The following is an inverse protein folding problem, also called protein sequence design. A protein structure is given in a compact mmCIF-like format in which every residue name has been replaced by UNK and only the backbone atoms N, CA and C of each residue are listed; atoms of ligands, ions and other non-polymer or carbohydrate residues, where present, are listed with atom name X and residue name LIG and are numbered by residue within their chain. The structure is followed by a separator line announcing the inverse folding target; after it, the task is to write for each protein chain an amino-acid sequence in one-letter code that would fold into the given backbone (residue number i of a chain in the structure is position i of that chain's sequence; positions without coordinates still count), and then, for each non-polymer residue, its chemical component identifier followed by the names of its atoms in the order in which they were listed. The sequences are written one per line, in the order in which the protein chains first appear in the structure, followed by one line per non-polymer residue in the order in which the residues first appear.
data_IF_445234812444
#
_entry.id   IF_445234812444
#
_cell.length_a   1.000
_cell.length_b   1.000
_cell.length_c   1.000
_cell.angle_alpha   90.00
_cell.angle_beta   90.00
_cell.angle_gamma   90.00
#
_symmetry.space_group_name_H-M   'P 1'
#
loop_
_entity.id
_entity.type
_entity.pdbx_description
1 polymer ?
#
# COMPACT_ATOMS: atom_id res chain seq x y z
N UNK A 1 -9.68 14.06 14.41
CA UNK A 1 -8.98 13.69 12.63
C UNK A 1 -8.32 15.25 12.41
N UNK A 2 -8.46 16.13 13.21
CA UNK A 2 -6.85 17.10 12.74
C UNK A 2 -5.56 17.03 12.74
N UNK A 3 -5.06 16.06 13.92
CA UNK A 3 -4.30 15.06 13.79
C UNK A 3 -3.41 14.49 12.59
N UNK A 4 -4.61 13.72 12.19
CA UNK A 4 -4.29 13.15 10.52
C UNK A 4 -4.52 14.56 9.43
N UNK A 5 -4.90 15.32 9.56
CA UNK A 5 -5.24 16.34 8.50
C UNK A 5 -4.55 17.53 8.42
N UNK A 6 -4.01 18.03 9.30
CA UNK A 6 -2.78 19.41 9.60
C UNK A 6 -1.67 18.14 8.88
N UNK A 7 -0.68 16.84 9.82
CA UNK A 7 0.10 17.18 8.79
C UNK A 7 0.31 16.50 7.11
N UNK A 8 -0.92 15.75 6.96
CA UNK A 8 -0.92 15.93 5.29
C UNK A 8 -1.30 17.14 4.48
N UNK A 9 -1.64 18.25 5.28
CA UNK A 9 -1.53 19.80 4.50
C UNK A 9 -0.18 20.08 4.44
N UNK A 10 0.62 19.54 5.71
CA UNK A 10 2.01 20.52 5.39
C UNK A 10 2.80 19.57 4.16
N UNK A 11 2.44 18.13 4.46
CA UNK A 11 2.82 17.32 3.25
C UNK A 11 2.34 17.73 1.74
N UNK A 12 1.24 18.50 1.53
CA UNK A 12 0.63 18.57 0.50
C UNK A 12 1.43 19.95 0.25
N UNK A 13 1.40 21.15 0.84
CA UNK A 13 2.10 22.01 1.00
C UNK A 13 3.92 21.93 -0.01
N UNK A 14 4.57 20.66 0.51
CA UNK A 14 5.63 20.58 -0.24
C UNK A 14 5.79 20.12 -1.23
N UNK A 15 4.69 19.50 -1.90
CA UNK A 15 3.99 18.72 -3.34
C UNK A 15 4.07 19.90 -3.85
N UNK A 16 3.23 20.96 -3.51
CA UNK A 16 2.86 22.07 -4.00
C UNK A 16 4.46 23.17 -4.84
N UNK A 17 5.11 23.51 -3.85
CA UNK A 17 6.31 23.88 -3.54
C UNK A 17 6.90 22.79 -4.86
N UNK A 18 7.57 21.57 -5.02
CA UNK A 18 7.98 20.66 -6.17
C UNK A 18 7.48 21.31 -7.23
N UNK A 19 6.01 21.20 -7.42
CA UNK A 19 5.90 21.54 -8.46
C UNK A 19 5.54 22.87 -8.87
N UNK A 20 5.50 23.56 -8.11
CA UNK A 20 5.79 25.32 -8.78
C UNK A 20 7.23 25.33 -9.11
N UNK A 21 8.32 24.47 -8.55
CA UNK A 21 9.68 24.84 -8.68
C UNK A 21 10.13 23.75 -10.40
N UNK A 22 8.93 23.54 -10.34
CA UNK A 22 9.19 22.09 -11.68
C UNK A 22 10.15 20.97 -11.81
N UNK A 23 9.90 20.71 -10.29
CA UNK A 23 10.72 19.43 -10.34
C UNK A 23 10.65 18.69 -9.00
N UNK A 24 10.67 17.49 -8.70
CA UNK A 24 10.95 16.79 -7.06
C UNK A 24 12.39 17.37 -7.04
N UNK A 25 12.12 17.61 -5.25
CA UNK A 25 13.01 17.83 -4.15
C UNK A 25 12.95 17.43 -3.23
N UNK A 26 14.20 15.96 -3.35
CA UNK A 26 14.11 14.81 -2.25
C UNK A 26 13.85 15.83 -0.96
N UNK A 27 14.74 16.98 -0.26
CA UNK A 27 14.40 17.42 0.74
C UNK A 27 13.31 18.14 1.04
N UNK A 28 12.64 18.72 0.43
CA UNK A 28 11.33 19.40 0.50
C UNK A 28 10.66 18.33 0.87
N UNK A 29 10.08 17.44 0.05
CA UNK A 29 9.26 16.07 0.26
C UNK A 29 9.53 15.72 1.38
N UNK A 30 11.43 15.00 2.19
CA UNK A 30 11.39 14.72 3.04
C UNK A 30 10.99 15.13 4.23
N UNK A 31 11.54 16.46 4.39
CA UNK A 31 11.00 17.72 5.85
C UNK A 31 9.69 17.68 5.51
N UNK A 32 9.03 18.03 4.51
CA UNK A 32 7.45 18.09 4.75
C UNK A 32 6.87 16.73 5.03
N UNK A 33 7.33 15.55 5.28
CA UNK A 33 6.39 14.26 5.20
C UNK A 33 7.23 14.25 6.70
N UNK A 34 7.81 15.18 7.94
CA UNK A 34 8.15 14.79 8.67
C UNK A 34 6.81 14.39 9.71
N UNK A 35 6.00 15.73 9.36
CA UNK A 35 4.88 15.20 10.09
C UNK A 35 3.82 13.98 10.51
N UNK A 36 3.53 13.33 9.23
CA UNK A 36 3.16 12.11 8.86
C UNK A 36 3.81 11.12 9.24
N UNK A 37 5.45 11.30 9.13
CA UNK A 37 5.61 10.13 9.42
C UNK A 37 6.02 10.27 11.10
N UNK A 38 6.18 11.11 11.78
CA UNK A 38 5.56 11.00 13.09
C UNK A 38 4.45 10.86 13.54
N UNK A 39 3.57 11.06 12.91
CA UNK A 39 2.68 10.19 13.80
C UNK A 39 2.01 8.96 13.15
N UNK A 40 2.51 8.38 12.14
CA UNK A 40 2.80 7.16 12.15
C UNK A 40 4.07 6.52 13.12
N UNK A 41 4.57 6.88 13.60
CA UNK A 41 5.61 5.81 14.45
C UNK A 41 5.53 6.33 15.65
N UNK A 42 4.71 7.62 16.05
CA UNK A 42 4.96 7.60 17.40
C UNK A 42 3.36 6.78 18.06
N UNK A 43 2.76 6.03 17.09
CA UNK A 43 1.15 5.98 17.26
C UNK A 43 1.47 5.22 19.03
N UNK A 44 0.51 4.88 19.63
CA UNK A 44 0.21 4.26 20.78
C UNK A 44 -0.96 3.21 20.01
N UNK A 45 -2.11 2.88 20.84
CA UNK A 45 -3.31 2.04 19.90
C UNK A 45 -4.13 2.78 19.07
N UNK A 46 -3.55 3.43 18.31
CA UNK A 46 -4.26 4.21 16.79
C UNK A 46 -3.86 3.02 15.89
N UNK A 47 -5.16 3.01 15.19
CA UNK A 47 -4.85 1.96 14.05
C UNK A 47 -6.07 0.64 14.49
N UNK A 48 -6.71 0.05 13.48
CA UNK A 48 -7.72 -0.95 13.43
C UNK A 48 -6.50 -2.39 13.71
N UNK A 49 -5.80 -2.91 13.13
CA UNK A 49 -4.70 -3.79 13.32
C UNK A 49 -3.79 -3.73 14.69
N UNK A 50 -3.66 -2.24 15.07
CA UNK A 50 -2.69 -2.24 16.12
C UNK A 50 -2.79 -3.22 16.81
N UNK A 51 -3.51 -3.05 17.79
CA UNK A 51 -3.78 -4.20 19.33
C UNK A 51 -3.47 -5.65 18.70
N UNK A 52 -4.15 -5.78 17.16
CA UNK A 52 -3.86 -7.38 17.10
C UNK A 52 -1.70 -7.33 17.18
N UNK A 53 -1.44 -6.44 16.44
CA UNK A 53 0.08 -6.69 16.27
C UNK A 53 0.60 -6.13 17.49
N UNK A 54 0.37 -5.50 18.41
CA UNK A 54 0.79 -5.32 19.96
C UNK A 54 1.10 -6.44 20.99
N UNK A 55 -0.19 -7.09 20.88
CA UNK A 55 -0.37 -8.54 21.23
C UNK A 55 0.68 -9.51 20.71
N UNK A 56 0.57 -9.63 19.11
CA UNK A 56 1.52 -10.77 18.69
C UNK A 56 2.72 -10.35 19.17
N UNK A 57 3.57 -9.41 19.26
CA UNK A 57 4.62 -8.91 19.13
C UNK A 57 4.89 -9.31 20.81
N UNK A 58 4.03 -9.23 22.07
CA UNK A 58 4.44 -9.71 22.79
C UNK A 58 4.39 -11.05 22.71
N UNK A 59 3.66 -12.12 22.23
CA UNK A 59 3.41 -13.27 22.00
C UNK A 59 5.03 -13.75 21.61
N UNK A 60 5.20 -12.74 20.41
CA UNK A 60 7.01 -12.85 20.12
C UNK A 60 7.82 -13.25 21.06
N UNK A 61 7.67 -12.30 22.19
CA UNK A 61 8.95 -12.44 23.00
C UNK A 61 8.52 -13.56 24.05
N UNK A 62 7.75 -14.00 24.06
CA UNK A 62 7.39 -15.67 24.52
C UNK A 62 8.06 -16.51 23.94
N UNK A 63 8.45 -16.36 22.57
CA UNK A 63 8.72 -17.36 21.96
C UNK A 63 7.83 -17.83 21.04
N UNK A 64 6.74 -17.50 20.64
CA UNK A 64 5.75 -17.47 19.68
C UNK A 64 5.72 -16.91 18.44
N UNK A 65 6.11 -17.91 16.93
CA UNK A 65 6.32 -16.92 15.78
C UNK A 65 4.97 -16.02 15.58
N UNK A 66 5.03 -14.95 14.51
CA UNK A 66 3.55 -14.52 14.87
C UNK A 66 3.16 -14.46 12.71
N UNK A 67 2.81 -15.62 12.55
CA UNK A 67 2.19 -15.37 11.44
C UNK A 67 3.06 -16.83 10.64
N UNK A 68 2.72 -16.78 9.13
CA UNK A 68 3.63 -17.77 7.98
C UNK A 68 4.42 -16.91 7.61
N UNK A 69 4.47 -15.79 7.23
CA UNK A 69 5.56 -14.65 6.81
C UNK A 69 7.35 -14.75 7.23
N UNK A 70 8.58 -15.17 6.65
CA UNK A 70 9.00 -15.69 6.96
C UNK A 70 9.78 -14.55 7.24
N UNK A 71 10.06 -13.27 6.22
CA UNK A 71 10.87 -12.07 6.58
C UNK A 71 10.48 -11.45 7.47
N UNK A 72 8.91 -11.07 7.34
CA UNK A 72 7.70 -10.15 8.45
C UNK A 72 8.29 -10.47 9.72
N UNK A 73 8.57 -12.17 10.07
CA UNK A 73 9.21 -12.25 11.85
C UNK A 73 10.45 -12.36 11.52
N UNK A 74 11.16 -12.53 10.61
CA UNK A 74 12.72 -12.22 10.92
C UNK A 74 12.78 -10.92 11.32
N UNK A 75 12.12 -10.04 10.68
CA UNK A 75 12.55 -8.76 10.78
C UNK A 75 12.04 -8.11 12.05
N UNK A 76 10.69 -8.72 12.67
CA UNK A 76 9.96 -8.26 13.94
C UNK A 76 11.17 -8.73 15.40
N UNK A 77 11.64 -10.14 14.96
CA UNK A 77 12.44 -10.44 15.81
C UNK A 77 13.79 -9.76 16.03
N UNK A 78 14.78 -9.01 14.70
CA UNK A 78 15.43 -8.35 14.76
C UNK A 78 15.26 -7.05 15.88
N UNK A 79 13.92 -6.59 15.74
CA UNK A 79 13.20 -4.92 16.41
C UNK A 79 13.58 -5.61 17.38
N UNK A 80 13.02 -7.00 17.76
CA UNK A 80 12.60 -6.77 19.01
C UNK A 80 14.12 -7.36 20.00
N UNK A 81 14.80 -7.55 19.20
CA UNK A 81 16.47 -8.16 19.61
C UNK A 81 17.45 -6.66 20.26
N UNK A 82 16.81 -5.74 18.99
CA UNK A 82 17.27 -4.18 19.72
C UNK A 82 16.80 -3.55 20.49
N UNK A 83 15.42 -3.83 20.44
CA UNK A 83 14.75 -3.50 22.17
C UNK A 83 13.02 -4.13 22.42
N UNK A 84 13.71 -5.03 23.47
CA UNK A 84 12.46 -5.95 23.63
C UNK A 84 10.94 -5.30 24.31
N UNK A 85 10.13 -4.77 23.16
CA UNK A 85 9.08 -3.63 23.44
C UNK A 85 8.24 -3.63 22.28
N UNK A 86 7.01 -4.55 22.29
CA UNK A 86 6.03 -4.34 20.98
C UNK A 86 5.78 -3.33 20.84
N UNK A 87 5.84 -1.78 20.91
CA UNK A 87 5.59 -0.65 20.06
C UNK A 87 7.00 -0.77 19.47
N UNK A 88 8.36 -0.99 20.31
CA UNK A 88 9.70 -0.19 19.66
C UNK A 88 9.59 -1.15 17.98
N UNK A 89 8.69 -2.59 18.23
CA UNK A 89 8.24 -3.48 17.07
C UNK A 89 7.70 -2.81 15.75
N UNK A 90 6.28 -2.08 16.26
CA UNK A 90 5.16 -1.60 15.44
C UNK A 90 5.96 -0.82 14.78
N UNK A 91 6.35 0.59 15.77
CA UNK A 91 7.08 1.92 15.35
C UNK A 91 7.77 1.55 14.22
N UNK A 92 8.81 0.73 14.49
CA UNK A 92 10.26 0.74 13.36
C UNK A 92 9.88 0.01 12.33
N UNK A 93 8.63 -1.21 12.34
CA UNK A 93 8.05 -1.44 10.76
C UNK A 93 7.10 -0.14 10.08
N UNK A 94 6.69 0.30 10.74
CA UNK A 94 6.10 1.45 10.48
C UNK A 94 7.16 2.88 10.14
N UNK A 95 7.90 2.97 10.62
CA UNK A 95 8.81 3.87 10.10
C UNK A 95 9.88 3.17 9.02
N UNK A 96 10.38 1.57 9.20
CA UNK A 96 10.71 1.41 7.60
C UNK A 96 10.13 1.29 6.74
N UNK A 97 8.53 1.37 6.39
CA UNK A 97 7.73 1.15 5.54
C UNK A 97 6.96 2.92 5.19
N UNK A 98 7.44 3.92 5.86
CA UNK A 98 7.48 4.61 5.79
C UNK A 98 8.49 5.28 4.49
N UNK A 99 9.41 5.57 5.71
CA UNK A 99 11.37 5.51 4.65
C UNK A 99 10.99 5.19 3.25
N UNK A 100 10.46 4.18 3.23
CA UNK A 100 10.83 3.44 1.68
C UNK A 100 9.62 3.87 0.72
N UNK A 101 8.17 4.20 1.46
CA UNK A 101 7.52 4.71 0.57
C UNK A 101 7.90 6.11 -0.16
N UNK A 102 8.47 7.09 1.02
CA UNK A 102 9.30 8.31 0.69
C UNK A 102 10.46 8.71 0.25
N UNK A 103 11.27 7.29 -0.02
CA UNK A 103 12.69 7.61 -0.65
C UNK A 103 11.81 7.52 -2.16
N UNK A 104 10.94 6.10 -2.23
CA UNK A 104 10.49 5.71 -3.91
C UNK A 104 9.72 6.93 -4.46
N UNK A 105 9.05 8.23 -3.58
CA UNK A 105 8.80 8.70 -3.93
C UNK A 105 9.53 10.15 -4.26
N UNK A 106 10.37 10.56 -3.33
CA UNK A 106 11.70 11.13 -3.57
C UNK A 106 12.67 11.02 -4.65
N UNK A 107 12.86 10.26 -4.98
CA UNK A 107 13.64 9.67 -6.10
C UNK A 107 13.20 9.59 -7.32
N UNK A 108 11.88 9.13 -8.05
CA UNK A 108 11.21 9.36 -8.84
C UNK A 108 10.93 10.62 -9.77
N UNK A 109 10.80 10.74 -10.95
CA UNK A 109 11.00 11.92 -11.57
C UNK A 109 9.56 12.73 -11.54
N UNK A 110 8.48 11.32 -11.50
CA UNK A 110 7.42 11.85 -11.51
C UNK A 110 6.75 11.27 -10.00
N UNK A 111 7.21 11.17 -8.92
CA UNK A 111 6.74 10.87 -7.74
C UNK A 111 5.84 11.89 -6.92
N UNK A 112 6.26 12.80 -7.36
CA UNK A 112 5.18 13.70 -6.59
C UNK A 112 4.04 13.66 -7.28
N UNK A 113 3.66 13.31 -8.16
CA UNK A 113 2.75 12.96 -9.27
C UNK A 113 1.45 12.51 -8.82
N UNK A 114 1.96 10.79 -8.75
CA UNK A 114 1.38 9.89 -8.40
C UNK A 114 1.44 9.08 -7.29
N UNK A 115 2.52 9.41 -6.48
CA UNK A 115 2.78 9.23 -4.99
C UNK A 115 2.46 10.59 -4.32
N UNK A 116 3.24 11.49 -4.16
CA UNK A 116 2.65 13.08 -3.65
C UNK A 116 0.93 12.81 -3.48
N UNK A 117 0.56 12.96 -4.85
CA UNK A 117 -1.26 13.05 -4.83
C UNK A 117 -2.16 12.41 -5.01
N UNK A 118 -1.69 10.85 -4.99
CA UNK A 118 -2.75 9.35 -4.94
C UNK A 118 -2.32 8.80 -3.99
N UNK A 119 -0.86 8.14 -3.81
CA UNK A 119 -0.55 7.52 -3.11
C UNK A 119 -0.37 7.85 -1.04
N UNK A 120 0.09 8.79 -1.17
CA UNK A 120 0.19 9.11 0.41
C UNK A 120 -1.04 9.36 0.58
N UNK A 121 -1.84 10.82 0.15
CA UNK A 121 -2.92 11.16 1.11
C UNK A 121 -4.49 9.85 1.17
N UNK A 122 -4.31 9.00 -0.01
CA UNK A 122 -5.07 7.91 0.15
C UNK A 122 -4.59 6.40 0.72
N UNK A 123 -3.17 6.31 1.04
CA UNK A 123 -3.05 4.80 1.35
C UNK A 123 -2.01 5.26 2.72
N UNK A 124 -1.78 6.25 2.74
CA UNK A 124 -0.05 6.38 3.44
C UNK A 124 -0.17 6.02 5.39
N UNK A 125 -1.40 6.20 5.30
CA UNK A 125 -1.58 5.78 6.74
C UNK A 125 -2.25 4.42 6.73
N UNK A 126 -2.87 3.78 6.02
CA UNK A 126 -3.58 2.49 5.70
C UNK A 126 -2.28 1.32 5.45
N UNK A 127 -1.49 2.09 4.78
CA UNK A 127 -0.30 1.09 4.80
C UNK A 127 0.85 1.27 6.05
N UNK A 128 0.90 2.18 7.03
CA UNK A 128 1.97 2.25 7.56
C UNK A 128 1.61 1.88 9.07
N UNK A 129 0.07 2.09 9.08
CA UNK A 129 -0.76 2.00 10.63
C UNK A 129 -1.21 0.66 10.70
N UNK A 130 -2.17 0.16 9.52
CA UNK A 130 -2.96 -0.81 9.21
C UNK A 130 -2.69 -1.62 8.75
N UNK A 131 -2.65 -2.13 7.50
CA UNK A 131 -1.94 -3.32 6.72
C UNK A 131 -0.26 -3.57 6.76
N UNK A 132 0.21 -3.42 7.87
CA UNK A 132 1.91 -3.52 8.37
C UNK A 132 2.80 -4.18 7.11
N UNK A 133 2.29 -5.87 7.40
CA UNK A 133 3.03 -6.44 6.71
C UNK A 133 2.93 -6.62 4.81
N UNK A 134 1.37 -5.68 4.34
CA UNK A 134 1.65 -5.92 2.85
C UNK A 134 1.77 -3.86 3.12
N UNK A 135 1.84 -2.90 3.28
CA UNK A 135 2.42 -1.55 3.51
C UNK A 135 4.00 -2.04 3.07
N UNK A 136 4.45 -3.12 4.25
CA UNK A 136 6.16 -3.18 4.19
C UNK A 136 6.25 -3.25 2.74
N UNK A 137 5.50 -4.56 2.31
CA UNK A 137 5.77 -5.62 1.31
C UNK A 137 5.75 -4.50 -0.15
N UNK A 138 4.42 -3.32 -0.02
CA UNK A 138 4.21 -2.58 -1.17
C UNK A 138 5.27 -1.29 -1.41
N UNK A 139 6.11 -1.50 0.17
CA UNK A 139 7.20 -0.02 -0.18
C UNK A 139 8.57 -1.21 -1.12
N UNK A 140 8.27 -2.72 -0.77
CA UNK A 140 9.38 -3.31 -1.64
C UNK A 140 8.93 -3.04 -2.83
N UNK A 141 7.82 -3.54 -3.31
CA UNK A 141 7.41 -3.54 -4.69
C UNK A 141 7.48 -2.47 -5.57
N UNK A 142 7.56 -0.99 -4.92
CA UNK A 142 7.59 0.17 -5.61
C UNK A 142 9.29 0.29 -5.82
N UNK A 143 10.35 -0.20 -4.67
CA UNK A 143 11.37 -0.02 -5.17
C UNK A 143 12.03 -0.99 -6.31
N UNK A 144 10.98 -1.72 -6.13
CA UNK A 144 11.13 -2.57 -7.27
C UNK A 144 10.68 -2.75 -8.79
N UNK A 145 9.99 -1.95 -9.02
CA UNK A 145 9.62 -1.57 -10.38
C UNK A 145 10.32 -0.05 -10.87
N UNK A 146 11.16 -0.11 -10.10
CA UNK A 146 12.50 0.95 -10.49
C UNK A 146 13.14 0.26 -11.48
N UNK A 147 13.39 -1.00 -11.51
CA UNK A 147 13.97 -1.73 -12.15
C UNK A 147 12.92 -2.90 -12.85
N UNK A 148 13.64 -2.16 -14.58
CA UNK A 148 12.74 -2.68 -15.74
C UNK A 148 12.52 -4.31 -15.20
N UNK A 149 11.89 -4.74 -15.68
CA UNK A 149 12.08 -6.39 -15.16
C UNK A 149 12.77 -7.11 -16.53
N UNK A 150 12.46 -6.72 -17.52
CA UNK A 150 13.26 -7.35 -18.96
C UNK A 150 14.84 -7.00 -18.90
N UNK A 151 15.46 -6.27 -17.87
CA UNK A 151 16.35 -5.49 -18.21
C UNK A 151 17.16 -6.25 -17.23
N UNK A 152 16.98 -6.37 -15.93
CA UNK A 152 17.68 -7.07 -14.70
C UNK A 152 16.57 -8.12 -14.01
N UNK A 153 16.08 -9.35 -14.49
CA UNK A 153 15.20 -10.15 -14.22
C UNK A 153 15.52 -10.45 -13.06
N UNK A 154 16.68 -10.96 -12.38
CA UNK A 154 17.01 -11.55 -11.38
C UNK A 154 17.40 -10.54 -10.09
N UNK A 155 17.38 -9.29 -10.21
CA UNK A 155 17.48 -8.42 -9.45
C UNK A 155 15.84 -7.88 -9.05
N UNK A 156 14.88 -8.34 -10.58
CA UNK A 156 13.20 -7.97 -10.18
C UNK A 156 12.69 -9.06 -9.35
N UNK A 157 13.50 -10.36 -9.57
CA UNK A 157 12.78 -11.83 -8.52
C UNK A 157 13.23 -11.33 -7.34
N UNK A 158 14.50 -11.29 -7.04
CA UNK A 158 15.30 -11.13 -5.86
C UNK A 158 14.32 -10.44 -4.91
N UNK A 159 13.81 -9.09 -5.47
CA UNK A 159 12.99 -7.99 -4.85
C UNK A 159 11.39 -8.72 -4.60
N UNK A 160 10.88 -9.56 -5.63
CA UNK A 160 9.33 -10.18 -5.47
C UNK A 160 9.24 -11.43 -4.50
N UNK A 161 10.60 -12.60 -4.19
CA UNK A 161 11.16 -13.07 -3.21
C UNK A 161 11.06 -12.22 -1.71
N UNK A 162 11.67 -11.47 -1.72
CA UNK A 162 11.79 -10.82 -0.63
C UNK A 162 10.41 -10.04 0.01
N UNK A 163 9.77 -9.62 -1.19
CA UNK A 163 8.51 -8.64 -0.51
C UNK A 163 6.89 -9.80 -0.99
N UNK A 164 7.24 -11.16 -1.06
CA UNK A 164 6.45 -12.44 -1.49
C UNK A 164 7.00 -12.85 0.50
N UNK A 165 8.23 -13.23 0.76
CA UNK A 165 8.79 -13.38 2.02
C UNK A 165 7.85 -12.48 2.85
N UNK A 166 7.79 -11.20 2.93
CA UNK A 166 7.16 -10.51 4.03
C UNK A 166 6.09 -10.09 3.82
N UNK A 167 5.07 -10.24 2.65
CA UNK A 167 3.90 -10.93 2.76
C UNK A 167 3.23 -11.27 1.52
N UNK A 168 3.16 -12.54 1.34
CA UNK A 168 2.33 -13.76 0.52
C UNK A 168 1.81 -13.04 -0.21
N UNK A 169 0.61 -12.34 -0.09
CA UNK A 169 -0.43 -12.15 -1.17
C UNK A 169 0.06 -10.72 -2.10
N UNK A 170 1.17 -10.25 -1.82
CA UNK A 170 2.12 -9.35 -2.40
C UNK A 170 2.42 -9.75 -4.06
N UNK A 171 2.65 -11.24 -3.76
CA UNK A 171 3.32 -12.07 -4.99
C UNK A 171 1.97 -11.34 -6.02
N UNK A 172 1.41 -11.48 -5.93
CA UNK A 172 0.04 -11.04 -6.99
C UNK A 172 0.73 -9.33 -7.55
N UNK A 173 1.01 -8.33 -6.43
CA UNK A 173 1.51 -7.05 -7.33
C UNK A 173 2.72 -7.70 -8.40
N UNK A 174 3.68 -7.98 -7.57
CA UNK A 174 4.69 -8.48 -8.60
C UNK A 174 4.22 -9.05 -9.88
N UNK A 175 3.59 -10.01 -9.78
CA UNK A 175 3.24 -10.83 -10.97
C UNK A 175 2.68 -10.17 -11.83
N UNK A 176 1.13 -9.23 -11.37
CA UNK A 176 0.21 -8.96 -12.07
C UNK A 176 1.00 -7.45 -12.77
N UNK A 177 2.25 -6.87 -12.24
CA UNK A 177 2.50 -5.99 -12.13
C UNK A 177 3.59 -6.31 -14.00
N UNK A 178 3.94 -7.33 -13.64
CA UNK A 178 5.01 -7.48 -14.96
C UNK A 178 4.19 -8.33 -16.21
N UNK A 179 2.90 -9.17 -15.72
CA UNK A 179 1.69 -10.05 -16.71
C UNK A 179 1.43 -8.02 -17.98
N UNK A 180 1.02 -6.86 -16.98
CA UNK A 180 0.87 -6.03 -17.31
C UNK A 180 1.85 -5.07 -18.00
N UNK A 181 3.46 -5.69 -18.17
CA UNK A 181 4.42 -5.18 -18.99
C UNK A 181 4.22 -5.45 -20.27
N UNK A 182 4.86 -4.41 -21.56
CA UNK A 182 4.70 -5.31 -23.19
C UNK A 182 5.31 -6.78 -23.44
N UNK A 183 6.35 -7.40 -22.20
CA UNK A 183 7.28 -8.50 -22.78
C UNK A 183 7.30 -9.32 -21.89
N UNK A 184 6.58 -10.41 -22.27
CA UNK A 184 6.68 -11.82 -20.82
C UNK A 184 5.85 -12.08 -20.19
N UNK A 185 4.30 -12.10 -21.33
CA UNK A 185 3.19 -12.49 -20.54
C UNK A 185 2.59 -14.65 -20.40
N UNK A 186 3.83 -14.75 -20.86
CA UNK A 186 3.20 -16.38 -21.09
C UNK A 186 4.49 -17.06 -19.75
N UNK A 187 5.80 -16.63 -19.95
CA UNK A 187 6.47 -17.39 -18.66
C UNK A 187 5.84 -16.88 -17.37
N UNK A 188 5.29 -15.64 -16.96
CA UNK A 188 4.54 -15.08 -16.08
C UNK A 188 2.95 -15.45 -15.60
N UNK A 189 2.49 -16.02 -16.44
CA UNK A 189 1.37 -16.71 -15.82
C UNK A 189 1.74 -17.95 -16.09
N UNK A 190 2.38 -18.30 -15.91
CA UNK A 190 3.02 -19.93 -15.47
C UNK A 190 3.83 -20.06 -14.28
N UNK A 191 4.62 -18.23 -14.31
CA UNK A 191 5.51 -17.76 -13.17
C UNK A 191 4.30 -17.88 -11.91
N UNK A 192 3.22 -17.23 -12.01
CA UNK A 192 1.99 -16.82 -11.39
C UNK A 192 1.42 -18.31 -11.03
N UNK A 193 0.99 -18.90 -11.97
CA UNK A 193 0.71 -20.22 -11.03
C UNK A 193 1.94 -21.04 -10.61
N UNK A 194 2.73 -21.42 -10.71
CA UNK A 194 3.79 -22.01 -9.82
C UNK A 194 3.77 -21.53 -8.47
N UNK A 195 4.21 -20.20 -8.17
CA UNK A 195 4.35 -19.47 -6.93
C UNK A 195 2.51 -20.15 -6.14
N UNK A 196 1.33 -19.50 -6.77
CA UNK A 196 0.47 -19.89 -6.39
C UNK A 196 0.26 -21.05 -5.19
N UNK A 197 0.27 -22.31 -6.46
CA UNK A 197 0.34 -24.10 -6.50
C UNK A 197 1.73 -23.90 -5.45
N UNK A 198 2.48 -23.23 -5.86
CA UNK A 198 3.35 -23.94 -4.69
C UNK A 198 3.12 -23.26 -3.02
N UNK A 199 2.59 -22.20 -2.64
CA UNK A 199 2.49 -21.54 -1.54
C UNK A 199 1.31 -22.67 -1.09
N UNK A 200 0.40 -22.87 -1.83
CA UNK A 200 -0.64 -23.94 -1.65
C UNK A 200 -1.08 -25.14 -1.41
N UNK A 201 0.64 -25.62 -2.13
CA UNK A 201 1.14 -26.91 -1.72
C UNK A 201 1.81 -26.85 -0.03
N UNK A 202 2.66 -26.06 -0.06
CA UNK A 202 3.68 -26.00 1.08
C UNK A 202 3.06 -25.65 2.54
N UNK A 203 1.89 -24.76 2.36
CA UNK A 203 1.06 -23.91 3.29
C UNK A 203 -0.77 -24.45 3.31
N UNK A 204 -0.76 -25.44 2.91
CA UNK A 204 -2.38 -25.82 3.04
C UNK A 204 -3.16 -25.00 4.52
N UNK A 205 -2.99 -25.12 5.17
CA UNK A 205 -3.65 -25.08 6.54
C UNK A 205 -3.67 -23.24 6.57
N UNK A 206 -2.66 -22.63 6.38
CA UNK A 206 -3.14 -21.33 6.02
C UNK A 206 -4.26 -20.75 4.96
N UNK A 207 -3.75 -21.56 4.03
CA UNK A 207 -5.25 -21.09 3.54
C UNK A 207 -6.63 -21.50 4.01
N UNK A 208 -6.86 -22.44 4.33
CA UNK A 208 -7.95 -23.01 4.92
C UNK A 208 -8.11 -21.73 6.50
N UNK A 209 -7.24 -21.70 7.61
CA UNK A 209 -7.54 -20.64 8.70
C UNK A 209 -7.49 -19.20 7.84
N UNK A 210 -7.28 -18.90 6.96
CA UNK A 210 -7.39 -17.20 5.88
C UNK A 210 -8.84 -17.64 6.13
N UNK A 211 -9.65 -18.54 5.48
CA UNK A 211 -10.56 -18.80 4.86
C UNK A 211 -12.13 -19.03 6.04
N UNK A 212 -11.44 -19.85 6.85
CA UNK A 212 -12.69 -19.76 7.88
C UNK A 212 -12.53 -18.71 9.13
N UNK A 213 -11.49 -17.73 9.44
CA UNK A 213 -11.87 -16.79 9.93
C UNK A 213 -12.41 -15.25 8.61
N UNK A 214 -12.20 -15.56 7.15
CA UNK A 214 -13.33 -14.52 6.95
C UNK A 214 -14.50 -14.94 6.49
N UNK A 215 -14.90 -16.24 6.35
CA UNK A 215 -15.99 -16.96 6.50
C UNK A 215 -16.95 -16.59 7.76
N UNK A 216 -16.04 -16.49 9.13
CA UNK A 216 -16.56 -16.12 10.29
C UNK A 216 -16.62 -14.79 10.57
N UNK A 217 -16.72 -14.15 9.75
CA UNK A 217 -16.54 -12.37 10.04
C UNK A 217 -18.03 -12.43 9.30
N UNK A 218 -18.71 -11.29 9.47
CA UNK A 218 -20.22 -10.54 9.34
C UNK A 218 -19.64 -10.54 7.82
N UNK A 219 -20.75 -10.61 7.35
CA UNK A 219 -21.21 -10.26 5.82
C UNK A 219 -20.56 -8.56 5.63
N UNK A 220 -19.91 -8.03 4.41
CA UNK A 220 -19.78 -6.94 4.62
C UNK A 220 -20.81 -6.34 3.97
N UNK A 221 -21.10 -4.56 3.95
CA UNK A 221 -22.13 -3.86 3.34
C UNK A 221 -22.17 -4.14 2.24
N UNK A 222 -23.03 -3.68 2.09
CA UNK A 222 -23.22 -2.94 0.07
C UNK A 222 -22.80 -2.19 -0.29
N UNK A 223 -22.43 -0.88 0.63
CA UNK A 223 -21.58 0.02 0.27
C UNK A 223 -19.62 -0.57 0.05
N UNK A 224 -19.74 -1.27 0.72
CA UNK A 224 -17.92 -1.99 1.00
C UNK A 224 -17.59 -2.04 -0.29
N UNK A 225 -16.86 -1.44 -0.04
CA UNK A 225 -15.32 -1.08 -1.97
C UNK A 225 -15.99 -0.56 -2.92
N UNK A 226 -17.09 0.25 -2.58
CA UNK A 226 -17.45 1.39 -3.60
C UNK A 226 -16.68 2.11 -3.79
N UNK A 227 -15.98 2.90 -2.89
CA UNK A 227 -14.44 3.68 -3.11
C UNK A 227 -13.37 3.36 -3.79
N UNK A 228 -13.56 1.76 -3.47
CA UNK A 228 -12.32 1.44 -3.82
C UNK A 228 -12.53 1.03 -5.50
N UNK A 229 -13.65 -0.03 -5.96
CA UNK A 229 -14.09 0.66 -7.52
C UNK A 229 -14.17 1.74 -8.22
N UNK A 230 -14.63 3.20 -7.12
CA UNK A 230 -14.56 4.14 -7.98
C UNK A 230 -13.07 4.67 -8.48
N UNK A 231 -12.64 4.28 -6.96
CA UNK A 231 -10.94 4.99 -8.01
C UNK A 231 -10.14 3.96 -8.55
N UNK A 232 -10.70 2.97 -8.83
CA UNK A 232 -10.47 1.94 -10.12
C UNK A 232 -10.75 2.40 -11.35
N UNK A 233 -11.93 3.01 -11.33
CA UNK A 233 -12.70 2.90 -12.78
C UNK A 233 -12.09 4.56 -12.77
N UNK A 234 -11.84 5.21 -12.15
CA UNK A 234 -11.04 6.66 -12.18
C UNK A 234 -10.12 6.11 -13.26
N UNK A 235 -9.05 5.69 -12.77
CA UNK A 235 -7.94 5.29 -12.96
C UNK A 235 -7.74 4.57 -14.34
N UNK A 236 -8.49 3.67 -14.25
CA UNK A 236 -8.99 3.36 -15.72
C UNK A 236 -9.37 3.83 -16.69
N UNK A 237 -10.41 4.92 -16.27
CA UNK A 237 -10.35 6.76 -17.40
C UNK A 237 -9.19 7.32 -17.55
N UNK A 238 -8.50 7.14 -16.70
CA UNK A 238 -6.97 7.93 -16.86
C UNK A 238 -6.47 7.22 -17.71
N UNK A 239 -6.06 6.01 -17.24
CA UNK A 239 -5.21 4.94 -18.89
C UNK A 239 -6.06 5.24 -19.91
N UNK A 240 -7.26 5.04 -20.37
CA UNK A 240 -7.89 5.09 -21.93
C UNK A 240 -7.49 6.63 -22.25
N UNK A 241 -7.77 7.78 -21.33
CA UNK A 241 -8.02 8.80 -21.99
C UNK A 241 -6.04 9.26 -22.28
N UNK A 242 -5.46 8.98 -21.49
CA UNK A 242 -4.16 9.25 -21.73
C UNK A 242 -3.54 8.21 -22.47
N UNK A 243 -4.14 7.16 -23.08
CA UNK A 243 -3.29 5.64 -23.09
C UNK A 243 -2.44 6.07 -24.48
N UNK A 244 -1.92 7.20 -24.86
CA UNK A 244 -0.86 7.75 -25.86
C UNK A 244 0.47 8.47 -25.03
N UNK A 245 0.15 8.27 -23.51
CA UNK A 245 0.76 8.73 -22.50
C UNK A 245 1.38 7.81 -21.94
N UNK A 246 0.96 6.16 -21.83
CA UNK A 246 1.18 5.19 -20.90
C UNK A 246 1.70 4.69 -22.22
N UNK A 247 2.96 3.44 -21.46
CA UNK A 247 3.21 2.46 -22.30
C UNK A 247 2.32 0.97 -21.76
N UNK A 248 1.37 1.22 -20.80
CA UNK A 248 0.51 -0.14 -20.73
C UNK A 248 -0.11 -0.45 -22.30
N UNK A 249 0.10 -2.08 -22.59
CA UNK A 249 -0.66 -2.83 -23.39
C UNK A 249 -2.34 -3.03 -23.14
N UNK A 250 -2.59 -2.86 -24.54
CA UNK A 250 -4.51 -2.81 -23.91
C UNK A 250 -4.95 -4.36 -23.47
N UNK A 251 -3.85 -5.37 -23.26
CA UNK A 251 -4.40 -6.03 -21.97
C UNK A 251 -4.33 -6.16 -20.75
N UNK A 252 -3.57 -4.83 -19.97
CA UNK A 252 -2.99 -4.94 -19.22
C UNK A 252 -4.67 -3.73 -18.47
N UNK A 253 -4.81 -3.06 -19.40
CA UNK A 253 -6.35 -1.90 -19.36
C UNK A 253 -6.93 -3.39 -18.96
N UNK A 254 -6.99 -4.48 -19.95
CA UNK A 254 -8.20 -5.13 -19.55
C UNK A 254 -8.35 -6.36 -18.33
N UNK A 255 -7.06 -6.48 -18.14
CA UNK A 255 -6.77 -7.11 -16.64
C UNK A 255 -7.64 -6.34 -15.73
N UNK A 256 -7.14 -5.52 -15.48
CA UNK A 256 -7.14 -4.18 -14.61
C UNK A 256 -8.75 -4.40 -14.50
N UNK A 257 -9.72 -3.75 -15.62
CA UNK A 257 -11.27 -4.09 -15.75
C UNK A 257 -11.97 -5.10 -15.26
N UNK A 258 -11.68 -5.93 -15.32
CA UNK A 258 -12.06 -7.64 -14.96
C UNK A 258 -11.44 -7.91 -13.98
N UNK A 259 -10.65 -7.39 -13.16
CA UNK A 259 -10.03 -7.76 -12.36
C UNK A 259 -10.88 -6.30 -11.59
N UNK A 260 -11.07 -5.39 -11.26
CA UNK A 260 -12.07 -4.33 -10.89
C UNK A 260 -13.72 -4.79 -10.23
N UNK A 261 -14.22 -5.28 -11.57
CA UNK A 261 -15.02 -5.74 -11.38
C UNK A 261 -15.80 -7.20 -10.49
N UNK A 262 -14.76 -8.22 -10.64
CA UNK A 262 -14.79 -9.32 -10.42
C UNK A 262 -14.44 -9.02 -8.77
N UNK A 263 -13.14 -8.31 -8.38
CA UNK A 263 -12.95 -7.99 -6.73
C UNK A 263 -14.04 -7.42 -6.02
N UNK A 264 -14.65 -6.46 -6.87
CA UNK A 264 -15.91 -5.67 -6.17
C UNK A 264 -16.91 -7.13 -5.87
N UNK A 265 -17.25 -8.39 -6.97
CA UNK A 265 -17.99 -8.90 -6.67
C UNK A 265 -17.57 -10.07 -5.30
N UNK A 266 -16.74 -10.38 -5.66
CA UNK A 266 -15.73 -10.81 -4.35
C UNK A 266 -16.36 -10.06 -2.80
N UNK A 267 -16.25 -8.48 -3.09
CA UNK A 267 -16.68 -7.79 -1.69
C UNK A 267 -17.31 -8.15 -1.01
N UNK A 268 -18.25 -8.08 -1.71
CA UNK A 268 -20.22 -8.38 -1.50
C UNK A 268 -20.16 -9.45 -0.91
N UNK A 269 -19.19 -10.47 -0.64
CA UNK A 269 -19.18 -12.12 -0.16
C UNK A 269 -18.41 -12.49 1.13
N UNK A 270 -17.17 -11.26 0.92
CA UNK A 270 -16.69 -11.42 2.08
C UNK A 270 -15.43 -10.39 2.07
N UNK A 271 -15.38 -10.21 3.18
CA UNK A 271 -14.30 -8.72 3.51
C UNK A 271 -12.55 -9.10 2.71
N UNK A 272 -12.15 -10.49 2.36
CA UNK A 272 -11.18 -10.40 1.53
C UNK A 272 -10.84 -9.85 0.40
N UNK A 273 -12.15 -9.46 -0.38
CA UNK A 273 -11.98 -8.78 -1.63
C UNK A 273 -11.86 -7.24 -1.96
N UNK A 274 -11.95 -6.66 0.01
CA UNK A 274 -11.47 -5.38 0.19
C UNK A 274 -10.13 -5.64 0.21
N UNK A 275 -9.26 -6.25 0.63
CA UNK A 275 -7.73 -6.73 0.69
C UNK A 275 -7.12 -6.88 -1.01
N UNK A 276 -7.84 -7.40 -1.65
CA UNK A 276 -8.01 -7.79 -2.76
C UNK A 276 -7.87 -6.08 -3.47
N UNK A 277 -9.02 -5.32 -3.45
CA UNK A 277 -9.16 -4.32 -4.07
C UNK A 277 -8.03 -3.11 -4.01
N UNK A 278 -7.83 -3.53 -2.47
CA UNK A 278 -6.18 -2.39 -2.31
C UNK A 278 -5.25 -2.89 -2.88
N UNK A 279 -4.92 -4.32 -3.35
CA UNK A 279 -3.92 -4.58 -3.96
C UNK A 279 -3.83 -4.50 -5.21
N UNK A 280 -5.00 -4.48 -5.96
CA UNK A 280 -5.39 -3.78 -7.08
C UNK A 280 -5.50 -2.10 -7.26
N UNK A 281 -5.80 -1.20 -6.27
CA UNK A 281 -5.92 0.34 -6.35
C UNK A 281 -4.10 0.43 -6.41
N UNK A 282 -2.95 -0.39 -5.67
CA UNK A 282 -1.54 -0.20 -5.64
C UNK A 282 -1.40 -0.55 -6.84
N UNK A 283 -1.19 -1.92 -7.54
CA UNK A 283 -1.24 -1.76 -9.01
C UNK A 283 -1.10 -1.18 -9.84
N UNK A 284 -2.44 -0.59 -10.06
CA UNK A 284 -2.98 0.20 -10.68
C UNK A 284 -2.36 1.61 -10.86
N UNK A 285 -2.04 2.19 -9.67
CA UNK A 285 -1.33 3.48 -9.21
C UNK A 285 -0.17 3.11 -9.96
N UNK A 286 0.67 2.28 -9.41
CA UNK A 286 2.19 1.93 -9.74
C UNK A 286 2.04 1.63 -11.37
N UNK A 287 1.29 1.11 -11.96
CA UNK A 287 1.44 0.65 -13.25
C UNK A 287 1.54 2.47 -14.07
N UNK A 288 0.42 3.18 -13.84
CA UNK A 288 -0.02 4.63 -14.24
C UNK A 288 1.54 5.15 -13.97
N UNK A 289 2.31 5.27 -12.75
CA UNK A 289 3.20 5.98 -12.67
C UNK A 289 4.72 5.34 -13.49
N UNK A 290 5.03 4.08 -13.30
CA UNK A 290 6.33 3.29 -13.36
C UNK A 290 5.83 3.55 -15.26
N UNK A 291 4.79 3.20 -15.97
CA UNK A 291 4.07 2.98 -17.61
C UNK A 291 4.28 4.74 -18.07
N UNK A 292 4.42 5.91 -16.94
CA UNK A 292 4.14 6.90 -17.90
C UNK A 292 5.44 7.53 -18.70
N UNK A 293 5.25 8.02 -19.58
CA UNK A 293 6.05 8.65 -20.58
C UNK A 293 5.03 9.34 -21.74
N UNK A 294 5.41 10.69 -21.12
CA UNK A 294 5.38 11.78 -22.03
C UNK A 294 6.07 12.11 -23.04
N UNK A 295 5.74 12.70 -24.27
CA UNK A 295 6.22 12.86 -25.66
C UNK A 295 7.47 14.06 -24.89
N UNK A 296 6.73 15.36 -24.36
CA UNK A 296 7.19 16.85 -24.23
C UNK A 296 7.94 16.50 -22.35
N UNK A 297 8.26 15.30 -21.93
CA UNK A 297 8.34 15.25 -20.78
C UNK A 297 8.18 16.16 -19.46
N UNK A 298 7.15 16.86 -19.53
CA UNK A 298 6.34 17.43 -18.68
C UNK A 298 4.75 16.89 -18.27
N UNK A 299 4.03 17.35 -17.45
CA UNK A 299 2.90 16.12 -16.56
C UNK A 299 1.83 17.44 -17.43
N UNK A 300 0.99 16.59 -18.11
CA UNK A 300 -0.23 17.69 -18.89
C UNK A 300 -0.84 18.24 -17.56
N UNK A 301 -1.37 19.32 -17.56
CA UNK A 301 -2.44 20.43 -16.38
C UNK A 301 -3.12 18.84 -16.49
N UNK A 302 -3.80 18.84 -17.46
CA UNK A 302 -5.34 17.75 -17.37
C UNK A 302 -5.27 16.27 -16.39
N UNK A 303 -3.87 15.69 -16.63
CA UNK A 303 -3.90 14.80 -15.90
C UNK A 303 -3.33 15.17 -14.71
N UNK A 304 -2.51 16.11 -14.25
CA UNK A 304 -2.29 16.36 -13.28
C UNK A 304 -3.65 16.28 -12.18
N UNK A 305 -4.63 16.98 -12.79
CA UNK A 305 -5.79 17.53 -12.08
C UNK A 305 -6.60 16.31 -11.77
N UNK A 306 -6.59 14.96 -12.62
CA UNK A 306 -7.19 13.90 -12.37
C UNK A 306 -6.75 13.39 -11.55
N UNK A 307 -5.43 13.32 -11.14
CA UNK A 307 -4.59 12.62 -9.94
C UNK A 307 -4.47 13.30 -8.75
N UNK A 308 -5.08 14.52 -8.77
CA UNK A 308 -5.52 15.70 -7.67
C UNK A 308 -6.79 15.00 -6.81
N UNK A 309 -7.86 14.75 -8.07
CA UNK A 309 -9.30 14.76 -7.58
C UNK A 309 -9.43 13.49 -7.40
N UNK A 310 -8.62 12.39 -7.69
CA UNK A 310 -8.09 10.66 -7.56
C UNK A 310 -7.69 10.88 -5.89
N UNK A 311 -6.46 11.79 -5.65
CA UNK A 311 -6.66 11.62 -4.39
C UNK A 311 -7.43 12.07 -3.36
N UNK A 312 -8.13 13.29 -4.06
CA UNK A 312 -9.12 13.81 -2.63
C UNK A 312 -10.25 12.87 -2.31
N UNK A 313 -10.32 12.39 -3.70
CA UNK A 313 -11.14 11.01 -3.39
C UNK A 313 -10.95 10.21 -2.81
N UNK A 314 -9.81 9.43 -2.41
CA UNK A 314 -8.93 8.14 -1.39
C UNK A 314 -8.86 9.18 -0.14
N UNK A 315 -8.67 10.53 -0.11
CA UNK A 315 -8.42 10.75 1.23
C UNK A 315 -9.77 11.20 2.10
N UNK A 316 -10.98 11.13 1.07
CA UNK A 316 -12.22 11.62 1.70
C UNK A 316 -12.27 10.50 2.12
N UNK A 317 -12.45 9.07 1.25
CA UNK A 317 -12.76 7.99 1.48
C UNK A 317 -12.53 7.33 3.05
N UNK A 318 -10.66 7.99 3.10
CA UNK A 318 -10.13 7.79 4.07
C UNK A 318 -10.40 8.34 5.46
N UNK A 319 -10.65 9.06 5.45
CA UNK A 319 -11.40 9.97 6.39
C UNK A 319 -12.87 9.40 7.50
N UNK A 320 -13.90 9.09 6.08
CA UNK A 320 -14.56 8.44 6.67
C UNK A 320 -14.59 7.08 7.04
N UNK A 321 -13.75 6.17 6.37
CA UNK A 321 -13.16 4.86 7.43
C UNK A 321 -12.68 4.99 8.38
N UNK A 322 -12.08 6.29 9.01
CA UNK A 322 -11.52 6.35 10.16
C UNK A 322 -12.10 7.16 11.12
N UNK A 323 -13.28 8.05 10.54
CA UNK A 323 -14.38 8.51 11.71
C UNK A 323 -15.44 7.61 11.88
N UNK A 324 -15.66 6.93 11.11
CA UNK A 324 -16.73 5.82 10.39
C UNK A 324 -16.22 4.24 10.45
N UNK A 325 -16.27 4.16 11.95
CA UNK A 325 -15.92 2.18 12.03
C UNK A 325 -16.83 1.66 11.57
N UNK A 326 -17.82 1.37 10.16
CA UNK A 326 -18.46 1.19 10.03
C UNK A 326 -20.25 1.02 10.61
N UNK A 327 -20.34 1.92 11.94
CA UNK A 327 -21.27 1.79 12.59
C UNK A 327 -21.21 0.99 13.80
N UNK A 328 -19.98 0.18 14.41
CA UNK A 328 -20.29 -0.41 15.38
C UNK A 328 -19.29 0.05 16.10
N UNK A 329 -18.79 1.15 17.08
CA UNK A 329 -18.68 1.25 17.91
C UNK A 329 -17.25 2.86 17.39
N UNK A 330 -16.59 2.91 18.66
CA UNK A 330 -15.67 4.55 18.53
C UNK A 330 -14.44 4.29 17.68
N UNK A 331 -14.31 4.76 16.89
CA UNK A 331 -13.40 4.67 15.82
C UNK A 331 -12.00 4.24 16.29
N UNK A 332 -11.10 3.06 16.22
CA UNK A 332 -9.76 3.25 16.06
C UNK A 332 -8.51 3.59 16.49
N UNK A 333 -9.02 4.89 15.18
CA UNK A 333 -7.72 5.96 15.14
C UNK A 333 -8.34 7.26 15.75
N UNK A 334 -9.44 7.31 16.76
CA UNK A 334 -10.12 8.41 17.32
C UNK A 334 -10.15 8.18 18.56
N UNK A 335 -9.92 8.89 19.90
CA UNK A 335 -8.66 10.28 19.78
C UNK A 335 -7.19 9.59 19.37
N UNK A 336 -6.76 10.10 18.53
CA UNK A 336 -5.14 9.59 18.52
C UNK A 336 -4.45 9.70 19.76
N UNK A 337 -3.79 8.23 19.74
CA UNK A 337 -3.29 8.14 21.33
C UNK A 337 -1.54 7.78 20.54
N UNK A 338 -0.86 8.65 21.47
CA UNK A 338 0.61 8.58 21.17
C UNK A 338 1.21 7.01 21.91
N UNK A 339 2.12 7.03 22.19
CA UNK A 339 3.01 5.80 22.77
C UNK A 339 3.08 6.28 24.25
N UNK A 340 2.91 5.51 25.28
CA UNK A 340 2.96 6.28 26.68
C UNK A 340 3.88 6.96 27.18
N UNK A 341 4.97 6.02 26.46
CA UNK A 341 6.58 6.70 26.90
C UNK A 341 6.46 8.10 26.41
N UNK A 342 5.70 8.65 25.57
CA UNK A 342 5.66 10.47 25.10
C UNK A 342 5.03 10.83 25.90
N UNK A 343 3.39 10.26 26.60
CA UNK A 343 2.32 10.65 27.39
C UNK A 343 3.04 11.34 29.03
N UNK A 344 3.96 10.80 29.07
CA UNK A 344 5.07 10.55 30.22
C UNK A 344 6.15 12.03 30.18
N UNK A 345 6.18 12.78 29.01
CA UNK A 345 6.99 13.53 28.43
C UNK A 345 6.18 15.11 28.76
N UNK A 346 4.97 15.21 28.43
CA UNK A 346 4.15 16.30 28.40
C UNK A 346 3.12 16.48 29.27
#
# INVERSE_FOLDING_TARGET
MSYYLLPLLIFYFGVMLCIAYGGTNPAVILTCSLPIVALAVLRGHSGTDTAAYYQAFTDLGQGNGYGAEPLFNAYAQFLWAVYPDPRFVVNGISMTTALLLLWSISRSRYGIWFGGLVLVPGMFYELTMNVMRFGLASAIFLLATRIAPHRKPVRYVIYALIGTCVHFSSALLFLLFVATTRRGHTLMIVGVAIVVIGISLVMPDYFSDKTSLYTGMAAPNASSGLLFLLIQLLMLTVMIVYRRQFAIPPIGWLICAVLAVALYGITQVTYAGIRFQLILVNLMLVMLWRQFSPRNRHMPASLATWLFIIGLIALAGRIHNMSDEEGKGESPFLPYQTAPAIQELG
#
